data_IF_509067405362
#
_entry.id   IF_509067405362
#
_cell.length_a   1.000
_cell.length_b   1.000
_cell.length_c   1.000
_cell.angle_alpha   90.00
_cell.angle_beta   90.00
_cell.angle_gamma   90.00
#
_symmetry.space_group_name_H-M   'P 1'
#
loop_
_entity.id
_entity.type
_entity.pdbx_description
1 polymer ?
#
# COMPACT_ATOMS: atom_id res chain seq x y z
N UNK A 1 63.08 11.91 -17.32
CA UNK A 1 61.76 12.30 -16.06
C UNK A 1 62.25 12.64 -14.77
N UNK A 2 62.30 13.94 -14.45
CA UNK A 2 62.63 14.99 -13.26
C UNK A 2 62.45 14.07 -12.09
N UNK A 3 62.92 14.37 -11.09
CA UNK A 3 63.18 13.75 -9.60
C UNK A 3 62.38 14.45 -9.09
N UNK A 4 61.49 15.11 -9.57
CA UNK A 4 60.29 15.80 -9.06
C UNK A 4 58.80 15.22 -9.05
N UNK A 5 59.13 14.13 -10.29
CA UNK A 5 57.90 13.80 -11.08
C UNK A 5 57.98 11.93 -10.12
N UNK A 6 59.41 11.77 -9.76
CA UNK A 6 59.39 10.47 -8.85
C UNK A 6 58.74 10.51 -7.59
N UNK A 7 59.17 11.86 -6.78
CA UNK A 7 58.72 12.25 -5.87
C UNK A 7 57.12 12.10 -5.33
N UNK A 8 56.34 12.65 -6.57
CA UNK A 8 55.30 12.96 -6.42
C UNK A 8 54.33 11.69 -6.49
N UNK A 9 55.28 10.40 -7.52
CA UNK A 9 54.48 9.29 -7.64
C UNK A 9 54.71 8.07 -6.17
N UNK A 10 55.73 8.21 -5.53
CA UNK A 10 56.13 7.84 -4.25
C UNK A 10 54.99 8.45 -3.06
N UNK A 11 54.54 9.59 -2.76
CA UNK A 11 53.48 10.04 -2.09
C UNK A 11 52.12 9.79 -2.98
N UNK A 12 52.09 9.42 -4.07
CA UNK A 12 50.69 9.24 -4.02
C UNK A 12 50.39 7.37 -4.21
N UNK A 13 51.56 7.16 -4.31
CA UNK A 13 52.07 5.68 -3.75
C UNK A 13 51.50 4.94 -2.43
N UNK A 14 51.86 5.66 -1.41
CA UNK A 14 52.09 5.90 -0.26
C UNK A 14 51.04 6.02 0.79
N UNK A 15 50.26 6.73 0.01
CA UNK A 15 48.41 7.23 0.33
C UNK A 15 47.80 6.00 -0.08
N UNK A 16 48.11 4.98 -1.15
CA UNK A 16 47.47 4.13 -1.32
C UNK A 16 47.61 2.63 -0.37
N UNK A 17 48.68 2.60 0.18
CA UNK A 17 49.57 1.82 1.10
C UNK A 17 49.52 1.93 2.38
N UNK A 18 48.93 3.22 3.19
CA UNK A 18 48.67 3.82 4.56
C UNK A 18 47.07 3.70 4.32
N UNK A 19 46.45 2.95 3.54
CA UNK A 19 45.25 2.11 3.97
C UNK A 19 45.14 1.41 5.14
N UNK A 20 44.49 2.54 6.28
CA UNK A 20 44.31 2.02 7.33
C UNK A 20 43.36 1.04 6.75
N UNK A 21 42.70 -0.45 6.97
CA UNK A 21 41.78 -1.30 6.63
C UNK A 21 40.49 -0.68 7.84
N UNK A 22 39.91 0.59 7.62
CA UNK A 22 38.21 0.66 7.26
C UNK A 22 38.10 0.31 6.13
N UNK A 23 38.05 -0.85 5.73
CA UNK A 23 37.25 -1.59 4.93
C UNK A 23 35.67 -0.91 5.15
N UNK A 24 35.25 0.40 4.48
CA UNK A 24 34.01 0.57 4.49
C UNK A 24 33.56 -0.15 3.51
N UNK A 25 32.55 -1.60 4.50
CA UNK A 25 31.81 -2.49 3.62
C UNK A 25 30.54 -2.00 2.95
N UNK A 26 30.45 -1.02 2.17
CA UNK A 26 28.78 -0.25 1.41
C UNK A 26 29.17 -1.70 0.77
N UNK A 27 28.11 -2.78 0.77
CA UNK A 27 27.73 -3.57 0.29
C UNK A 27 26.83 -2.98 -1.03
N UNK A 28 27.27 -2.95 -2.06
CA UNK A 28 26.77 -2.18 -3.45
C UNK A 28 25.41 -2.64 -3.93
N UNK A 29 25.26 -3.61 -3.31
CA UNK A 29 24.08 -4.45 -3.37
C UNK A 29 23.38 -4.59 -1.73
N UNK A 30 22.71 -4.05 -2.14
CA UNK A 30 21.93 -4.00 0.15
C UNK A 30 21.33 -5.11 -0.65
N UNK A 31 21.47 -6.12 0.34
CA UNK A 31 21.14 -7.55 0.47
C UNK A 31 19.65 -6.88 1.73
N UNK A 32 18.28 -7.36 1.17
CA UNK A 32 16.95 -6.73 2.28
C UNK A 32 17.02 -6.93 3.39
N UNK A 33 17.89 -6.33 4.31
CA UNK A 33 18.19 -6.32 5.90
C UNK A 33 17.03 -6.72 6.48
N UNK A 34 16.78 -7.76 7.60
CA UNK A 34 15.89 -7.89 8.73
C UNK A 34 15.05 -6.48 9.09
N UNK A 35 13.98 -6.95 9.35
CA UNK A 35 13.25 -5.80 10.14
C UNK A 35 13.66 -5.63 11.05
N UNK A 36 14.05 -4.17 12.05
CA UNK A 36 14.56 -3.96 13.10
C UNK A 36 13.39 -2.99 14.30
N UNK A 37 13.53 -3.67 14.94
CA UNK A 37 12.01 -2.57 16.02
C UNK A 37 12.80 -1.22 16.57
N UNK A 38 11.63 -0.67 16.19
CA UNK A 38 11.97 0.87 16.91
C UNK A 38 11.01 1.40 17.21
N UNK A 39 11.21 2.03 18.98
CA UNK A 39 10.66 2.84 19.55
C UNK A 39 10.51 3.97 18.61
N UNK A 40 9.20 4.34 18.62
CA UNK A 40 8.92 5.58 18.30
C UNK A 40 8.39 6.41 19.45
N UNK A 41 7.70 6.28 20.35
CA UNK A 41 7.14 6.91 21.66
C UNK A 41 6.83 6.12 22.89
N UNK A 42 7.16 6.45 23.83
CA UNK A 42 6.52 5.86 24.79
C UNK A 42 7.36 5.15 25.96
N UNK A 43 7.27 4.29 27.00
CA UNK A 43 7.82 3.46 28.07
C UNK A 43 7.02 2.59 28.55
N UNK A 44 8.04 1.19 28.29
CA UNK A 44 6.59 -0.02 29.13
C UNK A 44 7.71 -1.27 28.40
N UNK A 45 6.92 -2.24 29.41
CA UNK A 45 6.96 -3.79 28.94
C UNK A 45 6.22 -4.22 27.60
N UNK A 46 4.87 -3.64 27.86
CA UNK A 46 3.81 -4.10 27.35
C UNK A 46 4.16 -3.43 25.66
N UNK A 47 3.71 -3.93 24.49
CA UNK A 47 4.14 -2.93 23.14
C UNK A 47 3.10 -2.96 22.27
N UNK A 48 3.02 -1.40 21.68
CA UNK A 48 1.59 -1.70 21.04
C UNK A 48 2.29 -1.51 19.35
N UNK A 49 2.11 -1.98 18.33
CA UNK A 49 2.45 -2.09 17.30
C UNK A 49 2.04 -0.91 16.20
N UNK A 50 2.43 -0.03 15.63
CA UNK A 50 2.00 0.98 14.52
C UNK A 50 2.59 0.35 12.99
N UNK A 51 1.36 0.16 12.65
CA UNK A 51 1.52 -0.46 11.69
C UNK A 51 1.32 0.18 10.50
N UNK A 52 2.28 0.95 9.56
CA UNK A 52 1.94 2.02 8.39
C UNK A 52 1.52 1.31 7.17
N UNK A 53 0.41 1.70 6.30
CA UNK A 53 0.08 1.55 5.47
C UNK A 53 -0.40 2.61 4.21
N UNK A 54 0.76 3.16 4.06
CA UNK A 54 1.06 4.34 2.98
C UNK A 54 1.29 4.22 1.59
N UNK A 55 0.29 5.10 0.48
CA UNK A 55 0.27 4.91 -0.72
C UNK A 55 -0.39 3.56 -1.45
N UNK A 56 -0.24 3.77 -3.14
CA UNK A 56 -1.31 3.05 -3.82
C UNK A 56 -0.47 1.41 -3.15
N UNK A 57 -1.81 0.20 -3.27
CA UNK A 57 -1.86 -0.92 -3.07
C UNK A 57 -1.70 -1.79 -4.13
N UNK A 58 -0.52 -2.44 -4.35
CA UNK A 58 -0.11 -3.17 -5.24
C UNK A 58 1.07 -4.30 -4.93
N UNK A 59 1.12 -5.57 -5.85
CA UNK A 59 2.02 -6.30 -5.50
C UNK A 59 3.63 -5.96 -5.83
N UNK A 60 3.30 -4.98 -6.69
CA UNK A 60 5.07 -4.61 -7.46
C UNK A 60 5.95 -4.30 -6.22
N UNK A 61 6.99 -4.64 -6.28
CA UNK A 61 7.96 -4.17 -5.36
C UNK A 61 8.54 -2.43 -6.04
N UNK A 62 8.68 -2.04 -4.30
CA UNK A 62 8.72 -0.62 -4.36
C UNK A 62 10.64 -0.16 -5.15
N UNK A 63 10.84 0.70 -5.78
CA UNK A 63 12.05 0.89 -6.51
C UNK A 63 12.35 2.53 -5.15
N UNK A 64 13.26 1.98 -4.09
CA UNK A 64 13.65 2.80 -3.68
C UNK A 64 15.05 3.73 -4.06
N UNK A 65 15.92 2.85 -5.13
CA UNK A 65 16.51 4.09 -5.67
C UNK A 65 16.92 3.04 -7.36
N UNK A 66 17.62 3.93 -8.01
CA UNK A 66 17.59 3.12 -9.53
C UNK A 66 18.65 1.46 -9.11
N UNK A 67 19.18 1.69 -8.14
CA UNK A 67 19.96 0.30 -8.68
C UNK A 67 19.53 -0.93 -7.30
N UNK A 68 18.03 -0.34 -6.72
CA UNK A 68 17.45 -1.14 -5.16
C UNK A 68 16.07 -1.30 -5.73
N UNK A 69 15.64 -2.44 -6.02
CA UNK A 69 13.83 -3.02 -5.86
C UNK A 69 13.65 -3.58 -4.18
N UNK A 70 12.94 -2.69 -3.19
CA UNK A 70 13.01 -2.82 -1.62
C UNK A 70 10.93 -3.91 -1.72
N UNK A 71 11.29 -4.64 -0.91
CA UNK A 71 10.06 -5.20 -0.60
C UNK A 71 8.64 -4.63 -1.15
N UNK A 72 7.29 -5.24 -1.66
CA UNK A 72 6.43 -4.81 -1.47
C UNK A 72 5.75 -4.59 -0.75
N UNK A 73 4.57 -3.30 -0.41
CA UNK A 73 4.03 -3.39 0.70
C UNK A 73 3.23 -4.63 1.20
N UNK A 74 2.96 -5.48 0.69
CA UNK A 74 2.45 -6.38 1.10
C UNK A 74 3.76 -7.55 1.63
N UNK A 75 4.81 -7.37 1.69
CA UNK A 75 6.00 -8.76 1.88
C UNK A 75 6.04 -7.36 3.07
N UNK A 76 6.67 -6.36 3.27
CA UNK A 76 6.47 -5.60 4.26
C UNK A 76 5.53 -5.66 5.37
N UNK A 77 4.46 -5.47 5.02
CA UNK A 77 3.38 -5.85 6.19
C UNK A 77 2.87 -6.96 6.83
N UNK A 78 2.90 -8.29 5.65
CA UNK A 78 3.23 -9.62 6.43
C UNK A 78 4.44 -9.77 7.05
N UNK A 79 5.39 -9.42 7.21
CA UNK A 79 6.35 -9.85 7.81
C UNK A 79 6.69 -8.98 9.25
N UNK A 80 6.35 -7.54 8.51
CA UNK A 80 6.06 -7.11 10.31
C UNK A 80 4.32 -8.02 10.99
N UNK A 81 3.57 -8.43 10.32
CA UNK A 81 2.51 -9.27 11.28
C UNK A 81 3.38 -10.68 11.36
N UNK A 82 4.02 -10.89 10.53
CA UNK A 82 5.05 -12.64 11.28
C UNK A 82 5.86 -12.37 11.84
N UNK A 83 6.20 -11.03 12.34
CA UNK A 83 7.34 -11.02 13.69
C UNK A 83 6.64 -10.42 14.90
N UNK A 84 5.31 -9.62 14.61
CA UNK A 84 4.85 -9.20 15.93
C UNK A 84 3.76 -10.47 16.46
N UNK A 85 3.39 -12.18 15.54
CA UNK A 85 3.04 -12.65 15.97
C UNK A 85 3.83 -13.70 16.84
N UNK A 86 5.26 -13.57 16.63
CA UNK A 86 5.94 -14.52 17.39
C UNK A 86 6.79 -13.35 19.34
N UNK A 87 6.09 -11.79 19.12
CA UNK A 87 6.19 -11.43 20.62
C UNK A 87 5.22 -10.92 21.60
N UNK A 88 5.23 -11.81 22.33
CA UNK A 88 4.23 -11.86 23.44
C UNK A 88 4.06 -10.34 24.11
N UNK A 89 4.86 -9.39 23.88
CA UNK A 89 4.80 -7.90 24.40
C UNK A 89 3.67 -7.46 23.62
N UNK A 90 3.83 -7.92 22.70
CA UNK A 90 2.86 -7.22 21.31
C UNK A 90 1.33 -7.32 22.09
N UNK A 91 0.67 -6.28 22.65
CA UNK A 91 -0.61 -6.03 23.37
C UNK A 91 -1.97 -5.87 22.29
N UNK A 92 -1.58 -4.91 21.32
CA UNK A 92 -2.58 -3.98 20.46
C UNK A 92 -1.30 -3.94 19.04
N UNK A 93 -2.03 -3.98 18.05
CA UNK A 93 -2.10 -3.53 16.76
C UNK A 93 -2.80 -1.82 16.72
N UNK A 94 -1.76 -0.71 15.94
CA UNK A 94 -3.17 0.52 15.14
C UNK A 94 -2.20 0.46 13.78
N UNK A 95 -3.24 0.57 12.66
CA UNK A 95 -2.88 0.27 11.36
C UNK A 95 -3.40 1.54 10.98
N UNK A 96 -2.38 2.60 10.88
CA UNK A 96 -2.03 3.85 10.23
C UNK A 96 -2.04 3.71 8.62
N UNK A 97 -3.59 4.44 8.25
CA UNK A 97 -3.72 4.23 6.79
C UNK A 97 -3.40 6.08 6.07
N UNK A 98 -3.09 5.85 4.70
CA UNK A 98 -3.25 6.93 4.16
C UNK A 98 -2.98 6.23 2.69
N UNK A 99 -3.89 5.99 2.29
CA UNK A 99 -4.03 4.78 1.18
C UNK A 99 -5.35 5.82 -0.11
N UNK A 100 -5.34 5.81 -1.10
CA UNK A 100 -6.15 5.74 -2.49
C UNK A 100 -6.76 4.33 -2.41
N UNK A 101 -6.28 3.45 -2.38
CA UNK A 101 -6.18 1.91 -2.37
C UNK A 101 -5.40 1.55 -3.14
N UNK A 102 -5.81 0.53 -4.56
CA UNK A 102 -5.18 -0.41 -5.32
C UNK A 102 -5.81 -1.24 -6.48
N UNK A 103 -4.62 -2.23 -6.46
CA UNK A 103 -5.41 -3.28 -7.44
C UNK A 103 -5.94 -4.41 -5.98
N UNK A 104 -7.02 -4.85 -6.59
CA UNK A 104 -8.34 -5.58 -5.96
C UNK A 104 -7.38 -6.61 -5.60
N UNK A 105 -6.53 -7.73 -5.81
CA UNK A 105 -6.15 -8.80 -5.26
C UNK A 105 -4.74 -8.65 -3.53
N UNK A 106 -4.24 -7.35 -4.54
CA UNK A 106 -3.32 -6.49 -3.12
C UNK A 106 -3.82 -6.49 -1.87
N UNK A 107 -5.18 -6.30 -2.28
CA UNK A 107 -5.81 -5.20 -1.37
C UNK A 107 -6.29 -6.69 -0.35
N UNK A 108 -7.49 -7.40 -1.32
CA UNK A 108 -7.54 -8.53 -0.57
C UNK A 108 -6.70 -9.72 0.92
N UNK A 109 -5.31 -9.57 -0.29
CA UNK A 109 -4.15 -10.51 0.56
C UNK A 109 -3.75 -9.71 1.57
N UNK A 110 -4.08 -8.05 2.07
CA UNK A 110 -3.23 -7.66 3.13
C UNK A 110 -4.58 -7.52 3.87
N UNK A 111 -6.04 -7.75 3.35
CA UNK A 111 -6.92 -7.94 4.38
C UNK A 111 -6.83 -8.87 5.17
N UNK A 112 -6.58 -10.33 4.90
CA UNK A 112 -6.88 -11.60 4.97
C UNK A 112 -5.65 -11.58 5.85
N UNK A 113 -4.64 -11.10 5.45
CA UNK A 113 -3.41 -11.10 6.68
C UNK A 113 -3.93 -10.50 7.96
N UNK A 114 -4.43 -9.35 7.54
CA UNK A 114 -4.85 -8.62 8.71
C UNK A 114 -5.42 -9.63 9.42
N UNK A 115 -6.67 -10.18 9.38
CA UNK A 115 -7.86 -11.09 9.47
C UNK A 115 -6.91 -11.81 10.06
N UNK A 116 -6.20 -12.73 9.59
CA UNK A 116 -5.50 -13.67 10.26
C UNK A 116 -4.66 -13.81 11.10
N UNK A 117 -3.99 -12.82 11.46
CA UNK A 117 -3.31 -12.06 12.59
C UNK A 117 -4.31 -12.05 13.64
N UNK A 118 -5.39 -11.15 13.46
CA UNK A 118 -6.17 -11.12 14.56
C UNK A 118 -6.66 -12.23 15.34
N UNK A 119 -7.34 -12.95 14.30
CA UNK A 119 -7.72 -14.62 14.51
C UNK A 119 -6.99 -15.26 15.39
N UNK A 120 -5.50 -15.11 15.03
CA UNK A 120 -4.41 -16.23 15.40
C UNK A 120 -4.02 -15.21 16.85
N UNK A 121 -3.96 -14.41 17.30
CA UNK A 121 -3.38 -13.84 18.15
C UNK A 121 -4.08 -13.18 19.46
N UNK A 122 -5.30 -13.18 19.06
CA UNK A 122 -6.58 -12.74 19.43
C UNK A 122 -6.43 -11.19 20.27
N UNK A 123 -4.90 -10.33 19.77
CA UNK A 123 -5.10 -8.98 19.99
C UNK A 123 -6.34 -7.94 18.93
N UNK A 124 -6.50 -6.90 19.81
CA UNK A 124 -6.99 -6.04 19.32
C UNK A 124 -6.46 -5.00 17.82
N UNK A 125 -7.05 -4.62 17.04
CA UNK A 125 -6.47 -3.99 16.33
C UNK A 125 -7.44 -2.81 15.69
N UNK A 126 -7.19 -1.62 15.94
CA UNK A 126 -7.65 -0.21 15.92
C UNK A 126 -6.96 0.72 14.31
N UNK A 127 -8.06 0.55 13.25
CA UNK A 127 -7.14 1.35 12.16
C UNK A 127 -7.65 3.26 12.50
N UNK A 128 -6.78 3.43 12.46
CA UNK A 128 -6.43 5.42 11.87
C UNK A 128 -6.42 5.92 11.00
N UNK A 129 -7.24 6.38 10.17
CA UNK A 129 -7.28 6.87 8.88
C UNK A 129 -6.81 8.20 9.07
N UNK A 130 -5.20 8.43 8.57
CA UNK A 130 -4.83 10.19 8.42
C UNK A 130 -5.38 10.96 6.60
N UNK A 131 -4.85 11.13 6.56
CA UNK A 131 -5.72 11.87 5.24
C UNK A 131 -6.59 11.39 4.05
N UNK A 132 -6.52 9.99 3.75
CA UNK A 132 -6.94 9.07 3.33
C UNK A 132 -7.20 8.42 3.53
N UNK A 133 -8.36 6.85 3.54
CA UNK A 133 -8.29 5.57 3.25
C UNK A 133 -9.46 5.40 2.47
N UNK A 134 -9.28 5.66 1.05
CA UNK A 134 -10.26 5.25 -0.33
C UNK A 134 -10.19 3.88 -0.44
N UNK A 135 -11.21 3.59 -1.24
CA UNK A 135 -11.49 2.25 -1.97
C UNK A 135 -10.32 0.93 -1.31
N UNK A 136 -9.69 0.85 -1.77
CA UNK A 136 -9.00 -0.69 -1.28
C UNK A 136 -8.39 -0.48 0.37
N UNK A 137 -8.07 0.99 0.52
CA UNK A 137 -7.59 1.51 1.67
C UNK A 137 -8.97 1.26 2.56
N UNK A 138 -9.69 1.68 2.16
CA UNK A 138 -10.81 1.51 2.87
C UNK A 138 -11.67 0.22 3.08
N UNK A 139 -11.55 -0.86 2.13
CA UNK A 139 -11.40 -2.33 2.15
C UNK A 139 -10.33 -2.51 3.26
N UNK A 140 -9.32 -2.51 3.73
CA UNK A 140 -8.66 -3.05 4.60
C UNK A 140 -8.99 -2.95 5.53
N UNK A 141 -9.01 -1.84 6.26
CA UNK A 141 -9.53 -0.62 7.89
C UNK A 141 -10.93 -1.78 8.10
N UNK A 142 -12.10 -2.61 7.41
CA UNK A 142 -12.70 -3.02 7.85
C UNK A 142 -12.22 -4.39 8.57
N UNK A 143 -11.18 -4.76 7.99
CA UNK A 143 -10.54 -5.78 9.13
C UNK A 143 -10.45 -5.74 10.82
N UNK A 144 -10.62 -4.50 11.33
CA UNK A 144 -9.70 -3.77 12.32
C UNK A 144 -11.34 -3.77 13.34
N UNK A 145 -11.23 -3.84 14.74
CA UNK A 145 -11.89 -3.86 15.55
C UNK A 145 -12.90 -2.36 15.62
N UNK A 146 -12.02 -1.39 15.39
CA UNK A 146 -12.38 -0.31 15.82
C UNK A 146 -11.57 0.84 14.55
N UNK A 147 -12.25 2.11 14.10
CA UNK A 147 -12.20 2.72 12.66
C UNK A 147 -12.35 3.95 13.17
N UNK A 148 -11.10 4.66 13.32
CA UNK A 148 -11.09 6.24 13.48
C UNK A 148 -10.31 7.06 12.75
N UNK A 149 -11.42 7.72 12.21
CA UNK A 149 -10.31 9.15 11.23
C UNK A 149 -9.85 10.00 11.68
N UNK A 150 -9.24 10.93 11.01
CA UNK A 150 -8.94 12.06 11.55
C UNK A 150 -10.25 12.88 10.94
N UNK A 151 -10.22 14.09 11.65
CA UNK A 151 -11.04 14.68 11.18
C UNK A 151 -11.24 15.28 9.68
N UNK A 152 -9.84 15.75 9.09
CA UNK A 152 -9.86 15.92 7.76
C UNK A 152 -9.99 15.18 6.66
N UNK A 153 -9.96 13.84 7.08
CA UNK A 153 -9.53 12.35 6.33
C UNK A 153 -10.56 12.40 5.61
N UNK A 154 -10.71 11.86 4.26
CA UNK A 154 -11.75 11.11 3.05
C UNK A 154 -11.13 9.95 3.31
N UNK A 155 -12.83 9.10 2.87
CA UNK A 155 -12.70 7.69 3.12
C UNK A 155 -14.18 7.90 2.22
N UNK A 156 -14.76 6.33 2.03
CA UNK A 156 -15.57 5.57 0.88
C UNK A 156 -14.66 5.35 -0.74
N UNK A 157 -15.51 5.96 -1.28
CA UNK A 157 -15.23 4.96 -2.85
C UNK A 157 -14.99 3.65 -3.13
N UNK A 158 -16.34 3.17 -2.27
CA UNK A 158 -16.58 1.54 -2.04
C UNK A 158 -17.05 1.62 -3.91
N UNK A 159 -16.18 0.75 -4.49
CA UNK A 159 -17.01 0.47 -5.63
C UNK A 159 -15.40 -0.30 -6.84
N UNK A 160 -15.73 -0.18 -8.03
CA UNK A 160 -14.66 -1.29 -8.66
C UNK A 160 -13.99 -0.76 -10.03
N UNK A 161 -13.01 -0.30 -10.15
CA UNK A 161 -12.67 0.00 -11.94
C UNK A 161 -12.09 -0.77 -12.50
N UNK A 162 -11.95 -0.61 -13.76
CA UNK A 162 -11.11 -1.29 -14.71
C UNK A 162 -10.91 -0.20 -16.03
N UNK A 163 -9.45 0.30 -16.15
CA UNK A 163 -9.56 1.17 -16.71
C UNK A 163 -8.98 0.77 -18.16
N UNK A 164 -9.41 1.20 -19.26
CA UNK A 164 -8.94 0.69 -20.56
C UNK A 164 -9.09 2.52 -21.76
N UNK A 165 -7.47 2.45 -22.23
CA UNK A 165 -7.66 3.58 -23.19
C UNK A 165 -7.29 2.77 -24.68
N UNK A 166 -8.07 3.72 -25.28
CA UNK A 166 -8.56 3.28 -26.87
C UNK A 166 -7.52 4.06 -27.63
N UNK A 167 -6.27 3.61 -28.08
CA UNK A 167 -5.49 4.61 -28.62
C UNK A 167 -6.01 4.13 -30.76
N UNK A 168 -6.70 3.10 -31.61
CA UNK A 168 -6.71 3.49 -32.29
C UNK A 168 -6.87 4.48 -32.95
N UNK A 169 -7.78 5.45 -32.80
CA UNK A 169 -7.69 6.62 -33.18
C UNK A 169 -5.98 7.55 -33.55
N UNK A 170 -5.43 7.41 -32.89
CA UNK A 170 -4.14 7.77 -32.65
C UNK A 170 -3.29 7.12 -33.44
N UNK A 171 -3.33 6.08 -33.22
CA UNK A 171 -2.49 5.23 -34.39
C UNK A 171 -3.20 5.14 -36.12
N UNK A 172 -4.12 5.75 -36.16
CA UNK A 172 -4.85 5.40 -37.33
C UNK A 172 -4.04 7.11 -37.80
N UNK A 173 -3.88 8.03 -37.11
CA UNK A 173 -3.79 9.33 -37.45
C UNK A 173 -2.07 9.79 -37.46
N UNK A 174 -1.24 8.66 -37.49
CA UNK A 174 0.21 8.55 -37.31
C UNK A 174 0.44 7.42 -37.89
N UNK A 175 -0.65 6.84 -38.97
CA UNK A 175 -0.42 5.36 -40.05
C UNK A 175 0.41 4.40 -40.04
N UNK A 176 -0.13 4.37 -38.56
CA UNK A 176 0.27 2.59 -37.82
C UNK A 176 -1.26 2.13 -37.80
N UNK A 177 -1.31 1.09 -38.35
CA UNK A 177 -2.20 -0.31 -38.38
C UNK A 177 -1.86 -1.19 -37.13
N UNK A 178 -3.13 -1.89 -36.71
CA UNK A 178 -2.86 -2.73 -36.09
C UNK A 178 -3.29 -4.05 -36.79
N UNK A 179 -2.68 -5.59 -37.22
CA UNK A 179 -3.11 -6.31 -37.49
C UNK A 179 -3.02 -7.51 -36.65
N UNK A 180 -3.80 -7.73 -35.81
CA UNK A 180 -3.73 -8.80 -34.46
C UNK A 180 -4.56 -10.05 -35.36
N UNK A 181 -3.61 -11.27 -35.83
CA UNK A 181 -4.05 -12.57 -36.00
C UNK A 181 -4.04 -13.47 -34.50
N UNK A 182 -4.91 -14.19 -34.75
CA UNK A 182 -5.39 -14.56 -33.04
C UNK A 182 -6.30 -16.25 -33.29
N UNK A 183 -6.00 -16.84 -32.52
CA UNK A 183 -6.28 -18.37 -32.62
C UNK A 183 -8.26 -18.93 -32.22
N UNK A 184 -8.22 -17.54 -31.61
CA UNK A 184 -9.71 -17.25 -31.37
C UNK A 184 -10.36 -16.28 -31.02
N UNK A 185 -11.71 -16.32 -31.10
CA UNK A 185 -12.25 -14.79 -31.61
C UNK A 185 -12.12 -13.52 -30.14
N UNK A 186 -12.04 -14.22 -28.64
CA UNK A 186 -12.03 -13.15 -27.69
C UNK A 186 -10.21 -12.80 -27.18
N UNK A 187 -9.26 -13.48 -27.88
CA UNK A 187 -7.86 -13.48 -27.39
C UNK A 187 -7.24 -12.52 -27.46
N UNK A 188 -7.38 -11.64 -27.93
CA UNK A 188 -7.24 -9.92 -28.20
C UNK A 188 -8.25 -9.13 -27.36
N UNK A 189 -9.49 -9.73 -26.42
CA UNK A 189 -10.08 -8.72 -25.68
C UNK A 189 -9.35 -8.28 -24.63
N UNK A 190 -9.98 -6.74 -24.43
CA UNK A 190 -9.37 -5.20 -23.82
C UNK A 190 -8.32 -4.89 -24.36
N UNK A 191 -7.99 -5.17 -25.40
CA UNK A 191 -6.49 -5.21 -26.68
C UNK A 191 -7.04 -3.30 -26.64
N UNK A 192 -5.97 -2.35 -26.10
CA UNK A 192 -5.84 -0.85 -26.54
C UNK A 192 -5.98 -0.55 -27.48
N UNK A 193 -6.01 -1.42 -29.15
CA UNK A 193 -5.64 -1.17 -30.24
C UNK A 193 -7.40 -1.00 -31.32
N UNK A 194 -7.83 -1.32 -30.44
CA UNK A 194 -9.23 -1.27 -31.24
C UNK A 194 -10.22 -1.32 -30.16
N UNK A 195 -11.59 -0.60 -30.26
CA UNK A 195 -12.90 -0.76 -29.51
C UNK A 195 -13.49 -1.92 -28.95
N UNK A 196 -13.75 -2.08 -27.38
CA UNK A 196 -13.99 -3.16 -27.07
C UNK A 196 -15.75 -3.83 -27.45
N UNK A 197 -15.95 -5.10 -27.72
CA UNK A 197 -17.36 -5.15 -28.30
C UNK A 197 -17.92 -5.09 -26.78
N UNK A 198 -19.57 -5.22 -27.63
CA UNK A 198 -20.87 -5.63 -26.00
C UNK A 198 -20.63 -6.68 -25.19
N UNK A 199 -20.41 -7.63 -25.66
CA UNK A 199 -19.63 -8.95 -25.81
C UNK A 199 -18.72 -8.65 -24.63
N UNK A 200 -17.15 -8.36 -24.74
CA UNK A 200 -16.09 -8.00 -24.08
C UNK A 200 -16.78 -7.70 -22.86
N UNK A 201 -17.18 -5.99 -23.01
CA UNK A 201 -17.88 -5.01 -22.02
C UNK A 201 -18.76 -5.90 -20.69
N UNK A 202 -19.48 -6.60 -21.38
CA UNK A 202 -20.64 -7.84 -20.47
C UNK A 202 -19.42 -8.92 -19.61
N UNK A 203 -18.33 -9.12 -20.07
CA UNK A 203 -17.78 -9.84 -19.49
C UNK A 203 -16.61 -9.39 -18.13
N UNK A 204 -16.68 -8.18 -18.75
CA UNK A 204 -15.58 -6.84 -17.92
C UNK A 204 -16.62 -6.91 -16.61
N UNK A 205 -17.79 -6.45 -16.56
CA UNK A 205 -18.53 -6.15 -16.08
C UNK A 205 -18.42 -7.23 -15.41
N UNK A 206 -19.24 -8.05 -15.57
CA UNK A 206 -19.26 -9.65 -14.44
C UNK A 206 -18.39 -9.44 -13.26
N UNK A 207 -17.07 -9.57 -13.93
CA UNK A 207 -15.68 -9.66 -12.87
C UNK A 207 -15.44 -8.41 -12.05
N UNK A 208 -16.11 -7.11 -12.49
CA UNK A 208 -16.47 -6.13 -11.76
C UNK A 208 -17.12 -6.45 -10.67
N UNK A 209 -18.39 -6.56 -11.27
CA UNK A 209 -19.93 -6.91 -9.92
C UNK A 209 -19.13 -7.88 -8.83
N UNK A 210 -18.40 -9.01 -9.56
CA UNK A 210 -18.20 -9.72 -8.42
C UNK A 210 -17.63 -9.12 -7.86
N UNK A 211 -15.70 -8.21 -7.91
CA UNK A 211 -15.49 -8.27 -6.88
C UNK A 211 -15.79 -7.06 -6.19
N UNK A 212 -16.49 -6.38 -6.66
CA UNK A 212 -17.68 -5.56 -5.69
C UNK A 212 -18.19 -6.14 -4.61
N UNK A 213 -18.98 -6.81 -5.15
CA UNK A 213 -19.80 -7.90 -3.93
C UNK A 213 -18.86 -8.59 -3.02
N UNK A 214 -17.25 -8.86 -3.52
CA UNK A 214 -16.80 -9.33 -2.27
C UNK A 214 -15.89 -8.18 -1.56
N UNK A 215 -16.26 -7.15 -1.67
CA UNK A 215 -15.38 -5.79 -0.94
C UNK A 215 -17.16 -5.59 -0.61
N UNK A 216 -18.45 -5.59 -0.99
CA UNK A 216 -19.96 -5.29 0.16
C UNK A 216 -19.41 -6.61 1.32
N UNK A 217 -19.30 -7.41 1.07
CA UNK A 217 -19.16 -8.69 1.87
C UNK A 217 -18.02 -8.54 3.56
N UNK A 218 -16.83 -7.76 2.80
CA UNK A 218 -16.07 -7.19 3.66
C UNK A 218 -16.56 -6.07 4.26
N UNK A 219 -17.26 -5.13 4.02
CA UNK A 219 -18.17 -4.42 4.83
C UNK A 219 -19.22 -4.97 5.92
N UNK A 220 -20.15 -5.71 5.18
CA UNK A 220 -20.88 -6.15 6.35
C UNK A 220 -20.45 -7.26 7.22
N UNK A 221 -18.83 -7.74 7.18
CA UNK A 221 -17.97 -8.42 8.37
C UNK A 221 -17.39 -7.66 9.43
N UNK A 222 -16.80 -6.24 8.96
CA UNK A 222 -16.42 -5.35 9.70
C UNK A 222 -17.35 -4.37 10.28
N UNK A 223 -18.43 -4.11 9.72
CA UNK A 223 -19.74 -3.22 10.10
C UNK A 223 -21.04 -3.68 10.04
N UNK A 224 -20.82 -4.42 11.16
CA UNK A 224 -22.28 -5.54 11.54
C UNK A 224 -23.26 -4.56 11.81
N UNK A 225 -23.31 -3.67 12.23
CA UNK A 225 -24.29 -2.30 12.84
C UNK A 225 -25.13 -2.13 11.14
N UNK A 226 -24.61 -1.95 10.21
CA UNK A 226 -24.77 -1.83 8.99
C UNK A 226 -25.68 -3.29 8.59
N UNK A 227 -27.02 -2.61 7.60
CA UNK A 227 -27.95 -3.49 6.96
C UNK A 227 -27.17 -3.82 5.28
N UNK A 228 -27.64 -4.67 4.75
CA UNK A 228 -27.57 -5.11 3.59
C UNK A 228 -27.85 -3.95 2.74
N UNK A 229 -28.93 -3.64 2.83
CA UNK A 229 -29.55 -2.26 2.04
C UNK A 229 -28.34 -0.60 2.22
N UNK A 230 -28.84 -0.32 3.57
CA UNK A 230 -27.28 0.80 4.00
C UNK A 230 -26.08 0.48 3.23
N UNK A 231 -25.59 -0.51 3.47
CA UNK A 231 -24.12 -0.85 2.44
C UNK A 231 -24.61 -0.81 0.98
N UNK A 232 -25.19 -1.12 0.19
CA UNK A 232 -25.64 -0.94 -1.13
C UNK A 232 -25.89 0.81 -1.20
N UNK A 233 -26.60 1.52 -0.73
CA UNK A 233 -26.79 2.97 -0.95
C UNK A 233 -25.28 3.49 -0.40
N UNK A 234 -24.42 3.45 0.31
CA UNK A 234 -23.46 3.68 0.19
C UNK A 234 -22.33 3.01 -0.41
N UNK A 235 -22.46 2.48 -1.11
CA UNK A 235 -21.16 1.85 -2.23
C UNK A 235 -21.82 2.03 -3.49
N UNK A 236 -21.76 3.43 -3.71
CA UNK A 236 -21.93 3.89 -4.94
C UNK A 236 -20.85 4.70 -5.38
N UNK A 237 -19.44 4.52 -5.18
CA UNK A 237 -18.89 4.93 -5.21
C UNK A 237 -17.93 6.55 -4.98
N UNK A 238 -19.04 7.12 -4.34
CA UNK A 238 -18.34 8.52 -3.74
C UNK A 238 -17.82 8.55 -2.72
N UNK A 239 -16.97 9.66 -2.26
CA UNK A 239 -16.10 9.79 -1.06
C UNK A 239 -16.72 10.07 0.25
N UNK A 240 -16.49 10.67 1.36
CA UNK A 240 -16.87 10.52 2.77
C UNK A 240 -16.13 11.22 3.17
N UNK A 241 -16.53 12.45 4.05
CA UNK A 241 -15.78 13.31 5.05
C UNK A 241 -15.81 12.00 6.26
N UNK A 242 -14.92 12.43 7.37
CA UNK A 242 -14.95 12.07 8.25
C UNK A 242 -16.07 12.10 9.14
N UNK A 243 -16.70 13.14 8.98
CA UNK A 243 -18.43 13.20 9.60
C UNK A 243 -19.35 12.51 9.31
N UNK A 244 -19.67 12.64 7.66
CA UNK A 244 -20.56 11.98 6.49
C UNK A 244 -19.76 10.33 7.36
N UNK A 245 -18.60 9.72 7.05
CA UNK A 245 -18.47 8.58 7.74
C UNK A 245 -18.65 8.14 8.68
N UNK A 246 -18.67 8.98 9.78
CA UNK A 246 -19.17 8.44 11.32
C UNK A 246 -21.04 8.29 11.54
N UNK A 247 -21.53 9.81 10.41
CA UNK A 247 -22.98 9.37 10.42
C UNK A 247 -23.75 8.22 9.96
N UNK A 248 -22.84 8.11 8.85
CA UNK A 248 -23.41 7.08 7.79
C UNK A 248 -23.07 5.19 8.56
N UNK A 249 -22.36 5.16 9.80
CA UNK A 249 -21.87 3.84 10.03
C UNK A 249 -20.27 3.58 9.73
N UNK A 250 -19.99 4.04 8.83
CA UNK A 250 -18.37 3.67 8.11
C UNK A 250 -17.54 3.61 8.96
N UNK A 251 -17.18 4.31 10.02
CA UNK A 251 -16.05 4.71 10.97
C UNK A 251 -17.03 4.58 12.66
N UNK A 252 -16.18 4.78 13.20
CA UNK A 252 -16.11 4.69 14.88
C UNK A 252 -16.35 5.64 15.74
N UNK A 253 -15.23 6.60 14.66
CA UNK A 253 -15.22 7.64 16.00
C UNK A 253 -14.53 8.32 15.33
N UNK A 254 -14.03 9.86 15.95
CA UNK A 254 -13.13 10.97 14.88
C UNK A 254 -12.15 11.20 16.02
N UNK A 255 -10.76 11.00 15.65
CA UNK A 255 -9.51 11.67 16.39
C UNK A 255 -8.21 11.60 15.87
N UNK A 256 -7.42 12.09 16.51
CA UNK A 256 -5.97 11.96 16.16
C UNK A 256 -5.56 10.67 16.22
N UNK A 257 -4.75 10.56 16.21
CA UNK A 257 -3.73 9.03 16.02
C UNK A 257 -3.36 9.17 17.93
N UNK A 258 -3.01 9.81 18.46
CA UNK A 258 -2.82 10.13 19.55
C UNK A 258 -3.85 9.79 20.49
N UNK A 259 -5.03 10.27 20.17
CA UNK A 259 -6.46 9.73 20.63
C UNK A 259 -6.58 8.43 20.29
N UNK A 260 -6.13 7.97 19.19
CA UNK A 260 -6.24 6.04 19.17
C UNK A 260 -5.04 5.21 19.88
N UNK A 261 -4.02 6.25 20.22
CA UNK A 261 -3.45 5.15 21.25
C UNK A 261 -3.97 4.85 22.66
N UNK A 262 -4.26 6.31 22.95
CA UNK A 262 -4.99 6.20 24.34
C UNK A 262 -5.74 5.74 24.21
N UNK A 263 -7.19 5.28 23.46
CA UNK A 263 -8.35 4.82 23.49
C UNK A 263 -8.01 3.17 23.58
N UNK A 264 -7.09 2.35 22.56
CA UNK A 264 -6.24 1.42 22.93
C UNK A 264 -5.88 1.61 23.75
N UNK A 265 -5.21 1.69 24.57
CA UNK A 265 -4.64 1.94 25.94
C UNK A 265 -5.35 1.49 27.12
N UNK A 266 -6.40 2.49 26.57
CA UNK A 266 -7.54 1.72 27.92
C UNK A 266 -8.07 0.73 28.08
N UNK A 267 -8.48 0.44 26.52
CA UNK A 267 -9.10 -0.48 26.31
C UNK A 267 -8.23 -1.70 26.66
N UNK A 268 -7.23 -1.74 26.33
CA UNK A 268 -6.23 -2.99 27.27
C UNK A 268 -5.76 -2.95 28.46
N UNK A 269 -6.49 -1.78 29.46
CA UNK A 269 -6.11 -1.26 30.56
C UNK A 269 -4.73 -1.14 30.99
N UNK A 270 -3.65 -1.19 29.96
CA UNK A 270 -2.37 -0.77 29.61
C UNK A 270 -1.96 1.01 30.05
N UNK A 271 -1.11 1.05 31.39
CA UNK A 271 -0.97 2.61 31.69
C UNK A 271 0.04 2.91 31.20
N UNK A 272 1.54 2.37 30.87
CA UNK A 272 2.82 2.10 30.20
C UNK A 272 2.76 0.95 28.87
N UNK A 273 3.06 1.70 27.82
CA UNK A 273 3.26 1.82 26.84
C UNK A 273 4.68 1.82 25.74
N UNK A 274 5.21 0.72 25.14
CA UNK A 274 6.44 1.24 24.17
C UNK A 274 5.60 1.36 22.90
N UNK A 275 5.40 2.55 22.08
CA UNK A 275 4.91 2.36 20.37
C UNK A 275 5.92 2.31 19.89
N UNK A 276 5.91 0.64 19.24
CA UNK A 276 6.86 0.21 17.87
C UNK A 276 6.32 0.10 16.94
N UNK A 277 7.70 0.52 16.10
CA UNK A 277 7.54 0.34 14.18
C UNK A 277 8.52 -0.84 13.76
N UNK A 278 8.22 -1.46 12.98
CA UNK A 278 9.20 -2.25 12.10
C UNK A 278 9.45 -1.55 11.03
N UNK A 279 11.19 -1.35 10.90
CA UNK A 279 11.66 -0.97 10.17
C UNK A 279 13.26 -1.52 9.43
N UNK A 280 13.29 -1.31 8.02
CA UNK A 280 14.40 -1.36 7.73
C UNK A 280 15.57 -0.60 7.74
N UNK A 281 16.58 -1.04 7.82
CA UNK A 281 18.02 -0.09 8.27
C UNK A 281 17.62 1.15 7.28
N UNK A 282 18.30 2.25 7.44
CA UNK A 282 18.12 3.52 6.63
C UNK A 282 17.17 4.12 6.65
N UNK A 283 15.86 3.51 6.59
CA UNK A 283 14.56 4.13 6.38
C UNK A 283 14.44 5.38 7.47
N UNK A 284 14.03 6.04 7.28
CA UNK A 284 13.39 7.31 8.55
C UNK A 284 11.85 7.30 8.74
N UNK A 285 11.93 6.38 10.10
CA UNK A 285 10.46 6.77 10.89
C UNK A 285 10.71 7.50 12.07
N UNK A 286 10.88 9.19 12.30
CA UNK A 286 10.98 9.66 13.09
C UNK A 286 9.88 10.43 14.42
N UNK A 287 8.24 9.91 14.08
CA UNK A 287 7.68 9.92 14.55
C UNK A 287 6.43 9.38 14.26
N UNK A 288 5.37 9.33 14.92
CA UNK A 288 3.51 8.70 15.02
C UNK A 288 3.43 8.94 13.08
N UNK A 289 3.93 10.15 12.94
CA UNK A 289 3.41 10.52 11.64
C UNK A 289 3.88 9.97 10.46
N UNK A 290 5.40 9.84 10.97
CA UNK A 290 6.36 9.39 9.63
C UNK A 290 5.43 8.50 8.92
N UNK A 291 5.77 8.97 7.53
CA UNK A 291 5.24 7.79 6.70
C UNK A 291 5.99 7.26 6.03
N UNK A 292 5.92 5.83 5.10
CA UNK A 292 6.11 5.09 4.65
C UNK A 292 6.30 5.57 3.13
N UNK A 293 6.65 6.48 2.75
CA UNK A 293 6.44 6.97 1.69
C UNK A 293 6.58 6.48 0.04
N UNK A 294 5.20 6.20 -0.51
CA UNK A 294 5.43 6.16 -2.27
C UNK A 294 4.34 6.81 -2.33
N UNK A 295 4.39 8.02 -2.82
CA UNK A 295 3.19 8.72 -3.76
C UNK A 295 2.29 8.07 -4.16
N UNK A 296 1.13 8.02 -4.45
CA UNK A 296 -0.06 7.74 -5.71
C UNK A 296 0.95 7.14 -7.06
N UNK A 297 0.50 6.32 -7.88
CA UNK A 297 1.17 6.03 -9.09
C UNK A 297 0.25 7.45 -9.75
N UNK A 298 1.22 8.23 -10.46
CA UNK A 298 0.39 9.16 -11.35
C UNK A 298 -0.47 8.31 -12.47
N UNK A 299 -0.86 9.26 -13.17
CA UNK A 299 -1.93 8.67 -14.25
C UNK A 299 -1.08 8.44 -15.63
N UNK A 300 0.51 8.87 -15.43
CA UNK A 300 1.25 8.29 -16.82
C UNK A 300 1.66 7.16 -16.18
N UNK A 301 1.98 6.41 -14.97
CA UNK A 301 1.68 5.23 -14.78
C UNK A 301 1.09 3.88 -15.44
N UNK A 302 -0.64 4.44 -15.95
CA UNK A 302 -1.67 3.70 -16.41
C UNK A 302 -1.54 4.02 -17.87
N UNK A 303 -1.03 4.93 -18.56
CA UNK A 303 -0.66 5.14 -19.45
C UNK A 303 0.46 4.60 -20.26
N UNK A 304 0.83 3.59 -21.07
CA UNK A 304 1.85 3.29 -21.89
C UNK A 304 2.80 4.56 -22.46
N UNK A 305 3.50 4.83 -21.69
CA UNK A 305 3.98 6.37 -22.24
C UNK A 305 5.84 5.98 -21.81
N UNK A 306 6.45 5.74 -22.31
CA UNK A 306 8.10 5.51 -22.53
C UNK A 306 8.41 4.46 -22.88
N UNK A 307 10.09 4.43 -22.96
CA UNK A 307 10.96 3.33 -23.65
C UNK A 307 10.48 1.69 -23.65
N UNK A 308 10.06 1.56 -22.40
CA UNK A 308 8.70 0.15 -22.18
C UNK A 308 7.48 0.05 -23.02
N UNK A 309 6.82 1.30 -22.98
CA UNK A 309 5.74 1.27 -23.72
C UNK A 309 5.30 0.41 -24.87
N UNK A 310 5.76 -0.65 -25.58
CA UNK A 310 5.83 -1.42 -26.67
C UNK A 310 6.10 -2.92 -26.25
N UNK A 311 6.10 -3.02 -24.67
CA UNK A 311 5.75 -3.96 -24.29
C UNK A 311 4.68 -3.83 -22.93
N UNK A 312 3.43 -3.93 -23.05
CA UNK A 312 2.43 -3.11 -22.26
C UNK A 312 2.76 -4.29 -20.63
N UNK A 313 2.99 -3.66 -19.63
CA UNK A 313 2.66 -3.91 -18.28
C UNK A 313 0.78 -3.78 -18.21
N UNK A 314 0.03 -3.62 -19.65
CA UNK A 314 -1.09 -4.03 -19.74
C UNK A 314 -1.23 -5.32 -20.07
N UNK A 315 -2.23 -5.58 -18.48
CA UNK A 315 -2.91 -6.52 -18.50
C UNK A 315 -4.27 -5.54 -18.12
N UNK A 316 -5.42 -6.25 -18.08
CA UNK A 316 -6.54 -5.98 -17.05
C UNK A 316 -6.33 -5.65 -15.41
N UNK A 317 -6.41 -4.87 -15.26
CA UNK A 317 -6.06 -3.90 -13.74
C UNK A 317 -7.67 -3.64 -12.88
N UNK A 318 -7.85 -4.60 -11.99
CA UNK A 318 -9.15 -4.49 -11.31
C UNK A 318 -8.57 -3.76 -10.09
N UNK A 319 -8.91 -2.83 -10.24
CA UNK A 319 -8.81 -1.42 -9.09
C UNK A 319 -9.89 -1.13 -8.44
N UNK A 320 -9.22 -1.18 -6.35
CA UNK A 320 -10.28 -0.53 -5.55
C UNK A 320 -9.56 0.98 -5.70
N UNK A 321 -9.79 1.95 -6.02
CA UNK A 321 -9.02 3.12 -6.38
C UNK A 321 -9.71 4.21 -6.66
N UNK A 322 -9.20 5.37 -5.66
CA UNK A 322 -9.85 6.25 -5.63
C UNK A 322 -8.65 7.26 -6.04
N UNK A 323 -8.96 7.91 -7.56
CA UNK A 323 -7.64 8.81 -8.06
C UNK A 323 -8.11 9.85 -8.99
N UNK A 324 -8.91 10.74 -8.53
CA UNK A 324 -9.19 11.81 -9.47
C UNK A 324 -8.35 12.58 -10.30
#
# INVERSE_FOLDING_TARGET
MGKNTIITISILFAVMIAGCRATVNVPLISATQALQEKVIEGEGKDKILLLDLSGFISGTRRSHSLFSKGPSLQEEIKEALQKAERDDAIKGVILKINSPGGTVTSTDILYHEMVSFKKKRGIRIVACMVDMAASGGYYIVTAADEIVAHPTSITGSIGVIALKFNVEGLLDRIGIKNETIKSVEMKDMWSPFRPSTEKERNIIQKIIDRQHSIFIDAIKRGRKSLTEEEIKRLADGRIFTADQALEAGLIDGIGYLDDTIESLKRHLNIEKASIITYMRPGSYKGTIYSATTSPPPGIEKFIPAGEKAWIPEAGIHFMYLWLP
#
